data_IF_462595301520
#
_entry.id   IF_462595301520
#
_cell.length_a   1.000
_cell.length_b   1.000
_cell.length_c   1.000
_cell.angle_alpha   90.00
_cell.angle_beta   90.00
_cell.angle_gamma   90.00
#
_symmetry.space_group_name_H-M   'P 1'
#
loop_
_entity.id
_entity.type
_entity.pdbx_description
1 polymer ?
#
# COMPACT_ATOMS: atom_id res chain seq x y z
N UNK A 1 -6.72 25.86 8.19
CA UNK A 1 -6.10 24.55 7.07
C UNK A 1 -7.28 23.89 7.45
N UNK A 2 -8.00 23.71 6.33
CA UNK A 2 -9.45 22.44 6.33
C UNK A 2 -8.93 21.52 6.56
N UNK A 3 -9.40 20.38 8.04
CA UNK A 3 -9.36 19.35 8.58
C UNK A 3 -10.59 19.00 7.76
N UNK A 4 -10.30 18.47 6.22
CA UNK A 4 -11.02 17.87 5.04
C UNK A 4 -11.44 16.21 6.03
N UNK A 5 -12.42 15.93 6.76
CA UNK A 5 -13.04 15.02 7.02
C UNK A 5 -12.58 13.87 6.29
N UNK A 6 -11.13 12.88 6.46
CA UNK A 6 -10.89 11.91 5.51
C UNK A 6 -11.58 10.66 5.72
N UNK A 7 -12.43 10.74 4.16
CA UNK A 7 -13.29 9.36 4.32
C UNK A 7 -12.41 8.60 4.62
N UNK A 8 -12.51 7.46 5.56
CA UNK A 8 -11.73 6.15 5.86
C UNK A 8 -12.58 5.00 4.62
N UNK A 9 -11.66 4.72 4.07
CA UNK A 9 -11.94 3.08 3.30
C UNK A 9 -11.43 2.14 4.17
N UNK A 10 -12.39 1.24 4.03
CA UNK A 10 -12.13 -0.18 5.34
C UNK A 10 -11.69 -1.27 3.64
N UNK A 11 -10.80 -1.43 4.36
CA UNK A 11 -9.56 -2.54 3.31
C UNK A 11 -9.37 -3.74 3.74
N UNK A 12 -9.45 -5.07 3.09
CA UNK A 12 -9.21 -6.29 3.53
C UNK A 12 -7.58 -7.06 2.69
N UNK A 13 -6.67 -6.83 3.79
CA UNK A 13 -5.63 -7.13 2.88
C UNK A 13 -5.19 -8.98 3.59
N UNK A 14 -5.03 -9.71 2.51
CA UNK A 14 -4.99 -11.20 2.03
C UNK A 14 -3.91 -11.82 1.80
N UNK A 15 -2.63 -12.60 2.70
CA UNK A 15 -1.85 -13.32 1.83
C UNK A 15 -1.70 -14.33 1.90
N UNK A 16 -1.66 -15.27 1.16
CA UNK A 16 -1.32 -17.01 0.77
C UNK A 16 0.15 -17.24 1.14
N UNK A 17 0.30 -17.83 2.81
CA UNK A 17 1.43 -18.17 2.79
C UNK A 17 1.43 -19.64 3.03
N UNK A 18 3.01 -20.47 2.19
CA UNK A 18 2.94 -21.93 2.15
C UNK A 18 1.94 -22.31 3.38
N UNK A 19 1.99 -21.66 4.93
CA UNK A 19 1.58 -22.49 5.80
C UNK A 19 0.19 -21.86 6.38
N UNK A 20 -0.50 -21.05 5.63
CA UNK A 20 -1.80 -20.56 5.82
C UNK A 20 -2.14 -19.70 5.00
N UNK A 21 -3.82 -18.81 5.60
CA UNK A 21 -3.78 -17.75 4.91
C UNK A 21 -3.75 -16.52 5.85
N UNK A 22 -2.95 -15.24 6.12
CA UNK A 22 -2.84 -14.65 6.87
C UNK A 22 -3.75 -13.19 6.16
N UNK A 23 -4.66 -12.73 6.96
CA UNK A 23 -6.05 -11.87 6.45
C UNK A 23 -5.97 -10.43 7.77
N UNK A 24 -5.88 -9.62 7.43
CA UNK A 24 -6.14 -8.71 8.15
C UNK A 24 -6.96 -6.94 7.58
N UNK A 25 -7.94 -6.53 8.24
CA UNK A 25 -8.69 -5.75 8.02
C UNK A 25 -8.18 -4.48 8.64
N UNK A 26 -8.30 -3.39 7.69
CA UNK A 26 -7.11 -2.46 8.05
C UNK A 26 -8.08 -0.94 7.52
N UNK A 27 -8.21 -0.19 8.14
CA UNK A 27 -9.09 1.15 8.15
C UNK A 27 -7.47 2.06 7.74
N UNK A 28 -7.99 2.87 6.13
CA UNK A 28 -6.97 3.93 5.69
C UNK A 28 -7.60 5.38 4.87
N UNK A 29 -6.88 6.28 5.14
CA UNK A 29 -7.50 7.61 4.43
C UNK A 29 -8.47 6.83 2.77
N UNK A 30 -9.18 7.74 2.25
CA UNK A 30 -9.69 7.25 0.65
C UNK A 30 -9.12 7.69 -0.11
N UNK A 31 -8.26 6.99 -0.56
CA UNK A 31 -7.06 7.54 -1.60
C UNK A 31 -6.10 7.27 -1.12
N UNK A 32 -5.95 6.00 -0.46
CA UNK A 32 -4.55 5.08 0.14
C UNK A 32 -4.93 4.03 -1.25
N UNK A 33 -3.27 4.40 -1.57
CA UNK A 33 -2.89 3.58 -2.83
C UNK A 33 -2.99 1.83 -2.01
N UNK A 34 -2.46 0.77 -2.49
CA UNK A 34 -2.22 -0.55 -2.75
C UNK A 34 -0.90 -0.71 -1.61
N UNK A 35 0.03 -0.29 -2.36
CA UNK A 35 1.55 0.05 -1.69
C UNK A 35 1.22 0.47 -0.01
N UNK A 36 0.39 1.74 0.13
CA UNK A 36 0.20 2.14 1.54
C UNK A 36 -0.45 1.27 2.38
N UNK A 37 -1.67 0.82 1.76
CA UNK A 37 -2.30 -0.79 2.47
C UNK A 37 -1.00 -1.82 3.18
N UNK A 38 -0.44 -2.14 2.10
CA UNK A 38 0.48 -3.56 2.34
C UNK A 38 1.43 -2.80 3.25
N UNK A 39 1.89 -1.52 3.16
CA UNK A 39 2.45 -0.64 4.57
C UNK A 39 1.98 -1.00 5.82
N UNK A 40 0.87 -0.53 5.80
CA UNK A 40 0.26 -0.41 6.87
C UNK A 40 0.05 -1.71 7.55
N UNK A 41 -0.22 -2.52 6.52
CA UNK A 41 -0.57 -4.04 6.94
C UNK A 41 0.66 -4.48 8.03
N UNK A 42 1.69 -4.14 8.05
CA UNK A 42 3.26 -4.63 8.63
C UNK A 42 3.58 -5.98 7.80
N UNK A 43 2.90 -5.95 6.60
CA UNK A 43 3.57 -7.38 6.12
C UNK A 43 4.93 -7.48 5.93
N UNK A 44 5.45 -6.70 5.73
CA UNK A 44 7.02 -6.21 5.84
C UNK A 44 7.59 -6.61 6.72
N UNK A 45 6.91 -6.11 8.05
CA UNK A 45 7.75 -6.80 9.49
C UNK A 45 7.53 -8.17 10.07
N UNK A 46 6.22 -8.96 9.44
CA UNK A 46 6.11 -10.22 10.21
C UNK A 46 6.80 -11.22 8.90
N UNK A 47 7.02 -10.76 7.42
CA UNK A 47 7.28 -11.78 6.66
C UNK A 47 8.78 -11.10 6.17
N UNK A 48 9.81 -10.86 6.94
CA UNK A 48 11.61 -10.29 6.57
C UNK A 48 12.02 -10.79 5.21
N UNK A 49 11.47 -12.35 5.21
CA UNK A 49 12.04 -12.91 3.85
C UNK A 49 11.39 -12.26 2.56
N UNK A 50 10.56 -10.87 2.68
CA UNK A 50 10.41 -10.35 1.38
C UNK A 50 10.19 -9.09 1.35
N UNK A 51 11.36 -9.09 2.35
CA UNK A 51 11.68 -7.29 2.27
C UNK A 51 12.80 -6.23 1.35
N UNK A 52 12.93 -7.44 0.33
CA UNK A 52 13.54 -7.19 -0.65
C UNK A 52 12.76 -6.67 -2.13
N UNK A 53 11.54 -7.32 -2.28
CA UNK A 53 11.08 -7.17 -3.45
C UNK A 53 9.57 -6.67 -3.40
N UNK A 54 8.95 -6.12 -3.60
CA UNK A 54 7.12 -5.72 -3.58
C UNK A 54 6.74 -7.11 -4.19
N UNK A 55 5.77 -7.59 -3.24
CA UNK A 55 5.09 -8.36 -3.91
C UNK A 55 4.12 -8.35 -4.72
N UNK A 56 3.80 -8.70 -5.90
CA UNK A 56 2.70 -8.91 -6.85
C UNK A 56 1.27 -8.39 -6.21
N UNK A 57 0.36 -7.72 -6.17
CA UNK A 57 -0.65 -7.57 -5.52
C UNK A 57 -1.90 -7.82 -6.48
N UNK A 58 -2.77 -8.06 -6.21
CA UNK A 58 -3.93 -7.69 -6.76
C UNK A 58 -5.70 -7.18 -5.85
N UNK A 59 -6.41 -6.66 -6.52
CA UNK A 59 -7.71 -6.52 -5.84
C UNK A 59 -9.10 -7.47 -6.59
N UNK A 60 -9.70 -7.87 -5.68
CA UNK A 60 -10.28 -9.02 -6.10
C UNK A 60 -10.13 -10.32 -7.43
N UNK A 61 -8.91 -10.58 -6.83
CA UNK A 61 -8.23 -11.28 -8.29
C UNK A 61 -7.93 -10.90 -9.61
N UNK A 62 -7.86 -9.70 -9.55
CA UNK A 62 -7.31 -8.85 -10.79
C UNK A 62 -5.76 -7.83 -9.77
N UNK A 63 -4.58 -8.29 -10.53
CA UNK A 63 -3.43 -7.74 -10.66
C UNK A 63 -3.46 -6.33 -10.76
N UNK A 64 -2.76 -5.51 -9.79
CA UNK A 64 -3.11 -4.37 -9.61
C UNK A 64 -1.67 -3.99 -9.76
N UNK A 65 -1.31 -2.62 -9.71
CA UNK A 65 0.09 -2.00 -9.86
C UNK A 65 -0.05 -1.03 -8.12
N UNK A 66 0.89 -1.09 -7.38
CA UNK A 66 1.50 -0.90 -6.32
C UNK A 66 0.66 0.74 -5.54
N UNK A 67 0.16 1.51 -7.03
CA UNK A 67 0.09 2.90 -7.00
C UNK A 67 -1.38 2.63 -7.04
N UNK A 68 -2.23 1.45 -7.60
CA UNK A 68 -3.73 1.56 -7.53
C UNK A 68 -4.46 1.88 -5.93
N UNK A 69 -5.36 3.31 -6.47
CA UNK A 69 -6.29 3.85 -5.68
C UNK A 69 -7.28 2.24 -5.25
N UNK A 70 -7.02 2.20 -3.55
CA UNK A 70 -8.35 1.56 -3.27
C UNK A 70 -9.40 1.98 -2.76
N UNK A 71 -10.52 1.51 -2.84
CA UNK A 71 -11.84 1.86 -2.35
C UNK A 71 -12.28 0.92 -1.40
N UNK A 72 -13.41 1.82 -0.47
CA UNK A 72 -14.11 1.00 0.53
C UNK A 72 -14.57 -0.33 0.18
N UNK A 73 -14.50 -1.65 1.50
CA UNK A 73 -14.90 -2.71 0.92
C UNK A 73 -13.75 -3.40 0.10
N UNK A 74 -12.51 -2.71 -0.25
CA UNK A 74 -11.57 -3.55 -1.13
C UNK A 74 -10.51 -4.33 -0.44
N UNK A 75 -10.41 -5.83 -1.30
CA UNK A 75 -9.72 -7.08 -0.91
C UNK A 75 -8.29 -7.13 -1.32
N UNK A 76 -7.11 -6.89 -1.32
CA UNK A 76 -5.53 -6.62 -1.37
C UNK A 76 -4.99 -7.76 -1.57
N UNK A 77 -5.04 -8.79 -2.28
CA UNK A 77 -4.67 -10.01 -2.30
C UNK A 77 -3.04 -9.74 -2.81
N UNK A 78 -2.20 -10.54 -1.50
CA UNK A 78 -0.44 -10.51 -2.11
C UNK A 78 -0.38 -11.78 -2.38
N UNK A 79 0.56 -11.70 -3.50
CA UNK A 79 0.59 -12.72 -4.59
C UNK A 79 2.33 -13.22 -4.47
N UNK A 80 2.73 -14.48 -4.54
CA UNK A 80 4.81 -14.55 -4.09
C UNK A 80 5.20 -13.73 -5.40
N UNK A 81 6.46 -12.85 -5.25
CA UNK A 81 7.01 -12.28 -5.42
C UNK A 81 7.26 -13.57 -7.03
N UNK A 82 7.20 -13.08 -8.14
CA UNK A 82 8.15 -13.57 -9.42
C UNK A 82 9.36 -12.72 -9.87
N UNK A 83 10.48 -13.38 -9.18
CA UNK A 83 11.96 -12.92 -9.07
C UNK A 83 12.25 -11.92 -10.21
N UNK A 84 11.53 -10.06 -9.90
CA UNK A 84 11.66 -9.59 -10.36
C UNK A 84 11.77 -8.04 -9.88
N UNK A 85 12.43 -7.81 -9.06
CA UNK A 85 13.51 -6.45 -8.62
C UNK A 85 12.93 -5.38 -9.20
N UNK A 86 13.83 -3.92 -8.62
CA UNK A 86 13.55 -2.98 -7.60
C UNK A 86 12.98 -1.56 -7.96
N UNK A 87 11.99 -1.64 -8.40
CA UNK A 87 11.45 -0.07 -8.79
C UNK A 87 11.37 1.19 -7.82
N UNK A 88 10.60 1.05 -6.74
CA UNK A 88 9.83 1.78 -5.64
C UNK A 88 10.42 2.40 -4.85
N UNK A 89 12.01 2.11 -4.44
CA UNK A 89 12.44 2.75 -3.67
C UNK A 89 12.82 4.46 -4.19
N UNK A 90 12.57 4.55 -5.35
CA UNK A 90 12.72 5.74 -6.15
C UNK A 90 11.57 7.06 -5.75
N UNK A 91 10.55 6.56 -5.61
CA UNK A 91 9.68 7.25 -6.15
C UNK A 91 9.24 7.92 -4.25
N UNK A 92 8.96 7.42 -3.27
CA UNK A 92 9.32 8.02 -1.80
C UNK A 92 10.20 9.28 -1.28
N UNK A 93 11.14 9.76 -2.46
CA UNK A 93 11.65 11.04 -2.32
C UNK A 93 11.27 12.12 -2.67
N UNK A 94 10.03 11.85 -3.72
CA UNK A 94 9.54 13.14 -4.43
C UNK A 94 8.30 13.80 -3.48
N UNK A 95 7.89 13.41 -2.61
CA UNK A 95 6.88 14.08 -2.07
C UNK A 95 6.72 14.99 -1.25
N UNK A 96 8.35 14.94 -0.70
CA UNK A 96 8.26 16.29 0.38
C UNK A 96 8.76 17.49 -0.07
N UNK A 97 8.15 17.95 -1.30
CA UNK A 97 8.57 19.14 -1.91
C UNK A 97 7.14 19.94 -1.96
N UNK A 98 6.31 20.19 -1.54
CA UNK A 98 5.53 20.50 -1.40
C UNK A 98 4.70 21.35 -0.19
N UNK A 99 5.74 22.57 0.43
CA UNK A 99 5.59 23.21 1.31
C UNK A 99 7.13 24.26 1.65
N UNK A 100 7.36 25.16 0.97
CA UNK A 100 7.94 26.04 1.15
C UNK A 100 7.59 26.70 0.13
N UNK A 101 6.50 28.06 -0.18
CA UNK A 101 6.13 28.84 -0.85
C UNK A 101 5.64 30.28 -0.18
N UNK A 102 6.25 30.32 0.77
CA UNK A 102 6.02 31.95 1.33
C UNK A 102 6.91 32.73 1.82
N UNK A 103 7.39 34.29 1.15
CA UNK A 103 7.93 34.86 1.86
C UNK A 103 8.84 35.92 0.27
N UNK A 104 8.75 36.78 0.76
CA UNK A 104 8.61 38.30 0.78
C UNK A 104 9.06 39.54 -0.27
N UNK A 105 8.16 40.50 -0.65
CA UNK A 105 8.34 41.58 -0.95
C UNK A 105 7.58 41.78 -2.51
#
# INVERSE_FOLDING_TARGET
>A
MAEGAAATINIEVVYAAPGGVWRVALQLPAGATAAQALEASGHAGRHPGYASSLPAIGVYGRACAPEHVLQDGDRLEIYRPLDFDPQESRRRRAAHKRAAGKGAG
#
